data_IF_626717151123
#
_entry.id   IF_626717151123
#
_cell.length_a   1.000
_cell.length_b   1.000
_cell.length_c   1.000
_cell.angle_alpha   90.00
_cell.angle_beta   90.00
_cell.angle_gamma   90.00
#
_symmetry.space_group_name_H-M   'P 1'
#
loop_
_entity.id
_entity.type
_entity.pdbx_description
1 polymer ?
#
# COMPACT_ATOMS: atom_id res chain seq x y z
N UNK A 1 42.77 4.79 23.11
CA UNK A 1 41.70 4.23 23.49
C UNK A 1 40.23 5.36 24.17
N UNK A 2 40.50 6.15 25.00
CA UNK A 2 39.24 7.00 25.16
C UNK A 2 38.90 7.76 23.93
N UNK A 3 39.36 8.24 23.17
CA UNK A 3 38.92 9.02 21.93
C UNK A 3 37.84 7.97 20.74
N UNK A 4 38.32 6.81 20.81
CA UNK A 4 37.73 5.99 20.12
C UNK A 4 36.90 5.10 20.48
N UNK A 5 36.52 5.13 22.25
CA UNK A 5 35.21 4.81 22.47
C UNK A 5 34.02 5.47 22.51
N UNK A 6 34.57 6.69 22.44
CA UNK A 6 33.65 8.23 21.95
C UNK A 6 33.07 7.49 20.60
N UNK A 7 33.66 7.44 20.22
CA UNK A 7 33.66 7.42 18.75
C UNK A 7 32.60 6.46 18.01
N UNK A 8 33.47 5.75 18.81
CA UNK A 8 31.98 3.85 18.44
C UNK A 8 31.01 4.52 19.35
N UNK A 9 30.47 4.80 20.44
CA UNK A 9 29.42 4.99 21.08
C UNK A 9 28.29 6.05 20.54
N UNK A 10 28.90 6.95 19.41
CA UNK A 10 28.40 7.79 18.96
C UNK A 10 27.79 7.32 17.72
N UNK A 11 28.38 6.53 16.79
CA UNK A 11 28.08 5.87 15.70
C UNK A 11 27.07 4.92 16.23
N UNK A 12 27.34 3.81 17.66
CA UNK A 12 26.13 2.72 17.73
C UNK A 12 24.59 3.64 18.16
N UNK A 13 25.00 4.97 18.60
CA UNK A 13 23.58 5.83 18.37
C UNK A 13 22.66 6.10 17.25
N UNK A 14 23.48 6.34 15.93
CA UNK A 14 22.74 6.47 14.82
C UNK A 14 22.17 5.25 14.42
N UNK A 15 22.11 4.49 14.52
CA UNK A 15 21.61 3.13 14.23
C UNK A 15 20.37 3.10 14.99
N UNK A 16 19.82 3.42 15.58
CA UNK A 16 18.67 3.04 16.66
C UNK A 16 17.52 4.48 16.07
N UNK A 17 17.79 4.91 15.15
CA UNK A 17 16.24 5.87 14.65
C UNK A 17 16.78 5.53 13.32
N UNK A 18 16.28 4.10 12.75
CA UNK A 18 15.64 3.97 11.93
C UNK A 18 14.21 3.74 12.59
N UNK A 19 13.46 4.25 12.75
CA UNK A 19 11.91 4.11 12.86
C UNK A 19 11.17 4.16 11.48
N UNK A 20 11.15 2.66 10.54
CA UNK A 20 10.69 2.51 9.89
C UNK A 20 8.95 3.36 10.03
N UNK A 21 8.70 4.66 9.11
CA UNK A 21 7.54 4.83 9.61
C UNK A 21 6.56 3.73 8.79
N UNK A 22 6.01 2.98 9.66
CA UNK A 22 4.90 2.13 9.12
C UNK A 22 3.50 2.40 9.14
N UNK A 23 3.34 3.87 8.48
CA UNK A 23 1.78 3.79 8.55
C UNK A 23 1.18 4.34 9.69
N UNK A 24 1.55 4.22 10.64
CA UNK A 24 0.72 4.87 12.15
C UNK A 24 0.88 6.30 12.33
N UNK A 25 0.74 7.21 11.49
CA UNK A 25 0.40 8.34 11.60
C UNK A 25 -0.72 8.03 11.29
N UNK A 26 -2.01 8.00 12.32
CA UNK A 26 -3.41 8.97 12.20
C UNK A 26 -3.57 9.65 12.26
N UNK A 27 -4.17 9.87 10.83
CA UNK A 27 -4.74 11.49 10.93
C UNK A 27 -5.93 11.12 11.69
N UNK A 28 -7.31 12.57 12.33
CA UNK A 28 -8.17 12.30 12.91
C UNK A 28 -9.12 12.60 11.81
N UNK A 29 -9.04 13.59 10.42
CA UNK A 29 -10.29 13.23 9.48
C UNK A 29 -10.31 12.09 8.88
N UNK A 30 -9.33 10.84 9.13
CA UNK A 30 -9.88 9.69 8.50
C UNK A 30 -10.90 8.79 9.38
N UNK A 31 -10.77 9.54 10.61
CA UNK A 31 -11.58 8.60 11.97
C UNK A 31 -12.77 8.36 11.51
N UNK A 32 -13.50 7.06 11.41
CA UNK A 32 -14.87 6.80 11.34
C UNK A 32 -15.69 6.08 12.65
N UNK A 33 -16.88 6.82 13.12
CA UNK A 33 -17.71 6.71 13.70
C UNK A 33 -17.84 5.66 14.18
N UNK A 34 -18.45 4.59 13.04
CA UNK A 34 -18.65 3.19 13.11
C UNK A 34 -17.54 1.99 12.32
N UNK A 35 -17.34 0.63 12.81
CA UNK A 35 -16.63 -0.16 12.33
C UNK A 35 -16.67 -0.33 10.66
N UNK A 36 -15.60 -0.18 10.06
CA UNK A 36 -15.73 -0.21 8.08
C UNK A 36 -16.01 -1.71 8.32
N UNK A 37 -17.30 -2.42 7.15
CA UNK A 37 -16.99 -3.95 7.01
C UNK A 37 -16.31 -3.35 5.10
N UNK A 38 -15.79 -2.43 4.93
CA UNK A 38 -15.40 -2.49 3.38
C UNK A 38 -14.48 -1.10 3.55
N UNK A 39 -13.50 -1.30 2.67
CA UNK A 39 -12.64 -0.07 2.52
C UNK A 39 -12.38 0.25 0.53
N UNK A 40 -11.66 0.84 0.25
CA UNK A 40 -10.99 0.92 -0.88
C UNK A 40 -9.58 0.81 -1.05
N UNK A 41 -9.10 -0.10 -2.13
CA UNK A 41 -7.64 -0.43 -2.02
C UNK A 41 -7.56 0.81 -2.85
N UNK A 42 -6.67 1.66 -2.53
CA UNK A 42 -5.96 2.72 -3.10
C UNK A 42 -4.64 1.83 -4.31
N UNK A 43 -5.07 2.11 -5.65
CA UNK A 43 -4.05 1.37 -6.73
C UNK A 43 -3.28 2.37 -6.92
N UNK A 44 -1.96 2.60 -6.84
CA UNK A 44 -0.80 3.95 -7.81
C UNK A 44 -0.19 2.49 -9.04
N UNK A 45 -0.34 3.46 -10.39
CA UNK A 45 0.12 3.08 -11.50
C UNK A 45 1.51 3.50 -11.60
N UNK A 46 2.25 3.41 -12.98
CA UNK A 46 3.24 4.27 -13.48
C UNK A 46 2.45 5.58 -14.17
N UNK A 47 2.93 6.33 -13.96
CA UNK A 47 2.79 7.45 -14.83
C UNK A 47 2.97 7.82 -16.34
N UNK A 48 4.14 7.32 -16.79
CA UNK A 48 4.66 6.80 -18.22
C UNK A 48 3.80 6.55 -18.82
N UNK A 49 2.72 5.86 -18.43
CA UNK A 49 1.80 5.05 -18.98
C UNK A 49 0.29 5.72 -19.17
N UNK A 50 0.37 7.21 -18.80
CA UNK A 50 -0.69 7.78 -18.74
C UNK A 50 -1.76 7.72 -20.37
N UNK A 51 -2.61 7.61 -20.70
CA UNK A 51 -3.36 7.48 -21.75
C UNK A 51 -3.22 6.12 -22.25
N UNK A 52 -2.49 5.11 -21.77
CA UNK A 52 -2.11 3.98 -22.43
C UNK A 52 -2.95 2.66 -21.20
N UNK A 53 -3.91 2.22 -21.53
CA UNK A 53 -4.84 1.63 -20.76
C UNK A 53 -4.09 0.41 -20.06
N UNK A 54 -4.00 0.14 -19.08
CA UNK A 54 -2.81 -0.80 -17.90
C UNK A 54 -4.52 -1.87 -17.29
N UNK A 55 -4.73 -3.45 -18.07
CA UNK A 55 -5.01 -4.19 -17.53
C UNK A 55 -4.78 -4.33 -15.42
N UNK A 56 -5.60 -4.25 -15.30
CA UNK A 56 -5.66 -4.04 -13.40
C UNK A 56 -6.36 -5.68 -13.48
N UNK A 57 -5.93 -6.81 -12.77
CA UNK A 57 -6.68 -8.04 -11.90
C UNK A 57 -6.47 -7.75 -10.49
N UNK A 58 -7.62 -7.67 -9.79
CA UNK A 58 -7.69 -8.03 -8.28
C UNK A 58 -7.73 -9.58 -7.92
N UNK A 59 -6.85 -9.85 -7.49
CA UNK A 59 -7.82 -11.39 -6.62
C UNK A 59 -7.87 -11.58 -5.01
N UNK A 60 -9.14 -11.86 -4.46
CA UNK A 60 -8.83 -12.36 -3.59
C UNK A 60 -7.75 -14.17 -2.92
N UNK A 61 -6.88 -13.34 -1.54
CA UNK A 61 -6.28 -14.31 -1.67
C UNK A 61 -4.60 -14.20 -2.17
N UNK A 62 -3.90 -14.85 -2.58
CA UNK A 62 -2.76 -15.09 -3.07
C UNK A 62 -2.99 -15.47 -4.54
N UNK A 63 -1.91 -14.77 -5.42
CA UNK A 63 -2.52 -14.82 -6.89
C UNK A 63 -2.06 -16.46 -7.07
N UNK A 64 -1.81 -17.41 -6.47
CA UNK A 64 -1.81 -19.17 -6.88
C UNK A 64 -3.31 -19.45 -6.76
N UNK A 65 -3.62 -18.94 -5.87
CA UNK A 65 -4.88 -19.46 -5.75
C UNK A 65 -6.09 -19.27 -6.78
N UNK A 66 -5.50 -18.40 -7.48
CA UNK A 66 -6.21 -17.53 -9.19
C UNK A 66 -8.16 -17.39 -8.50
N UNK A 67 -8.36 -16.89 -7.09
CA UNK A 67 -9.83 -16.14 -7.42
C UNK A 67 -9.90 -14.65 -7.33
N UNK A 68 -10.34 -15.11 -9.04
CA UNK A 68 -10.70 -13.38 -9.31
C UNK A 68 -11.35 -12.65 -8.94
N UNK A 69 -11.67 -11.85 -7.95
CA UNK A 69 -12.37 -11.08 -7.58
C UNK A 69 -13.35 -9.37 -8.50
N UNK A 70 -11.71 -8.51 -9.10
CA UNK A 70 -11.88 -7.88 -10.35
C UNK A 70 -11.15 -7.83 -11.19
N UNK A 71 -11.94 -7.05 -12.54
CA UNK A 71 -10.43 -6.86 -13.14
C UNK A 71 -11.51 -5.61 -14.11
N UNK A 72 -10.12 -4.40 -14.42
CA UNK A 72 -10.62 -3.06 -14.81
C UNK A 72 -9.55 -2.99 -15.50
N UNK A 73 -9.92 -1.89 -16.82
CA UNK A 73 -9.08 -0.99 -17.33
C UNK A 73 -8.57 0.65 -17.15
N UNK A 74 -7.61 0.57 -16.73
CA UNK A 74 -7.36 1.92 -16.52
C UNK A 74 -6.57 2.59 -17.09
N UNK A 75 -7.00 4.06 -17.72
CA UNK A 75 -5.98 4.69 -18.13
C UNK A 75 -5.54 6.48 -18.01
N UNK A 76 -5.54 6.10 -16.05
CA UNK A 76 -4.79 6.90 -15.48
C UNK A 76 -3.85 6.96 -14.13
N UNK A 77 -3.29 7.47 -13.46
CA UNK A 77 -1.79 7.07 -12.85
C UNK A 77 -2.55 6.66 -11.34
N UNK A 78 -3.55 6.67 -11.22
CA UNK A 78 -4.10 5.72 -9.56
C UNK A 78 -6.03 5.24 -9.79
N UNK A 79 -6.32 4.60 -9.02
CA UNK A 79 -7.63 4.37 -9.37
C UNK A 79 -7.76 3.18 -7.86
N UNK A 80 -9.10 3.15 -7.39
CA UNK A 80 -9.17 2.32 -6.57
C UNK A 80 -10.66 1.73 -6.55
N UNK A 81 -10.54 0.50 -6.01
CA UNK A 81 -11.27 -0.72 -5.97
C UNK A 81 -11.87 -1.02 -4.48
N UNK A 82 -13.12 -1.04 -4.36
CA UNK A 82 -13.78 -1.45 -3.18
C UNK A 82 -13.47 -3.03 -2.99
N UNK A 83 -13.50 -2.89 -1.91
CA UNK A 83 -13.23 -4.34 -1.07
C UNK A 83 -13.57 -4.93 0.09
N UNK A 84 -13.75 -5.82 0.43
CA UNK A 84 -13.97 -6.31 2.10
C UNK A 84 -12.56 -6.32 2.85
N UNK A 85 -13.11 -6.13 4.07
CA UNK A 85 -12.04 -5.69 5.60
C UNK A 85 -11.74 -7.22 5.63
N UNK A 86 -9.94 -6.93 6.62
CA UNK A 86 -9.48 -8.17 7.12
C UNK A 86 -9.65 -9.67 6.13
N UNK A 87 -9.34 -9.46 4.86
CA UNK A 87 -9.11 -10.36 3.68
C UNK A 87 -7.83 -9.88 2.53
N UNK A 88 -7.11 -10.77 2.37
CA UNK A 88 -5.88 -10.35 1.59
C UNK A 88 -6.28 -10.15 -0.01
N UNK A 89 -5.82 -9.14 -0.30
CA UNK A 89 -5.84 -9.14 -1.76
C UNK A 89 -4.65 -8.80 -2.63
N UNK A 90 -4.11 -9.39 -3.59
CA UNK A 90 -3.13 -9.22 -4.55
C UNK A 90 -3.85 -8.85 -5.56
N UNK A 91 -2.94 -7.79 -6.09
CA UNK A 91 -3.14 -6.62 -7.27
C UNK A 91 -2.09 -7.26 -8.25
N UNK A 92 -2.90 -7.14 -9.72
CA UNK A 92 -1.54 -7.04 -10.77
C UNK A 92 -1.63 -5.80 -11.57
N UNK A 93 -0.81 -5.40 -12.44
CA UNK A 93 -1.32 -4.92 -13.57
C UNK A 93 -0.08 -4.71 -14.75
N UNK A 94 -0.86 -5.39 -15.70
CA UNK A 94 -0.21 -5.89 -16.86
C UNK A 94 0.10 -4.36 -17.82
N UNK A 95 1.47 -3.39 -17.75
CA UNK A 95 1.69 -2.74 -19.01
C UNK A 95 1.72 -3.57 -20.69
N UNK A 96 1.94 -2.36 -21.59
CA UNK A 96 2.08 -2.89 -22.82
C UNK A 96 3.45 -1.68 -23.14
N UNK A 97 4.49 -1.62 -22.88
CA UNK A 97 5.39 -0.82 -23.00
C UNK A 97 6.46 -1.63 -23.73
N UNK A 98 6.76 -0.48 -25.32
CA UNK A 98 7.89 -1.01 -26.49
C UNK A 98 7.84 -2.19 -26.99
N UNK A 99 6.59 -2.56 -27.23
CA UNK A 99 5.80 -3.82 -27.62
C UNK A 99 6.58 -5.77 -26.77
N UNK A 100 6.36 -5.04 -25.71
CA UNK A 100 6.76 -6.14 -24.08
C UNK A 100 5.81 -5.76 -23.17
N UNK A 101 5.59 -6.88 -22.87
CA UNK A 101 4.13 -6.94 -21.87
C UNK A 101 4.99 -6.66 -20.61
N UNK A 102 4.82 -6.06 -19.46
CA UNK A 102 5.05 -6.04 -17.92
C UNK A 102 4.16 -5.99 -17.19
N UNK A 103 4.34 -7.38 -15.67
CA UNK A 103 3.69 -7.06 -14.72
C UNK A 103 3.98 -6.74 -13.36
N UNK A 104 3.37 -5.41 -12.81
CA UNK A 104 3.29 -5.26 -11.48
C UNK A 104 2.65 -5.93 -10.40
N UNK A 105 3.43 -6.66 -9.89
CA UNK A 105 2.25 -7.34 -8.04
C UNK A 105 2.23 -6.97 -6.83
N UNK A 106 1.54 -6.52 -6.44
CA UNK A 106 1.79 -6.36 -5.46
C UNK A 106 0.35 -6.59 -4.30
N UNK A 107 0.31 -6.71 -2.84
CA UNK A 107 -0.72 -7.08 -2.13
C UNK A 107 -0.97 -6.27 -1.33
N UNK A 108 -1.66 -6.09 -0.23
CA UNK A 108 -2.35 -5.81 0.90
C UNK A 108 -3.61 -6.31 1.83
N UNK A 109 -4.05 -6.28 3.02
CA UNK A 109 -4.28 -6.71 3.67
C UNK A 109 -5.22 -5.65 4.56
N UNK A 110 -6.45 -5.02 3.66
CA UNK A 110 -7.11 -3.96 4.69
C UNK A 110 -7.33 -4.11 5.81
N UNK A 111 -7.05 -3.53 7.21
CA UNK A 111 -7.37 -4.02 8.55
C UNK A 111 -8.24 -2.76 8.99
N UNK A 112 -8.73 -2.93 10.32
CA UNK A 112 -9.51 -2.20 11.00
C UNK A 112 -8.44 -2.09 12.42
N UNK A 113 -7.93 -1.08 12.76
CA UNK A 113 -7.96 -0.48 14.50
C UNK A 113 -8.65 0.51 15.15
N UNK A 114 -9.50 0.08 16.12
CA UNK A 114 -10.19 1.08 16.95
C UNK A 114 -8.70 2.04 18.15
N UNK A 115 -9.34 3.47 17.80
CA UNK A 115 -8.33 4.14 18.67
C UNK A 115 -9.30 5.11 19.70
N UNK A 116 -8.40 5.04 20.95
CA UNK A 116 -9.73 5.82 22.04
C UNK A 116 -9.13 7.27 22.44
N UNK A 117 -7.52 7.40 22.15
CA UNK A 117 -7.00 8.17 22.40
C UNK A 117 -6.24 9.28 21.67
N UNK A 118 -6.22 8.88 20.83
CA UNK A 118 -5.43 9.84 19.50
C UNK A 118 -6.16 11.09 19.21
N UNK A 119 -7.27 11.08 19.25
CA UNK A 119 -8.41 11.88 18.41
C UNK A 119 -9.48 12.26 19.47
N UNK A 120 -10.02 13.53 19.25
CA UNK A 120 -11.09 14.07 20.27
C UNK A 120 -12.47 12.99 20.35
N UNK A 121 -12.61 11.83 19.83
CA UNK A 121 -13.80 11.26 19.81
C UNK A 121 -13.03 9.83 19.46
N UNK A 122 -13.55 8.59 20.27
CA UNK A 122 -13.11 7.62 19.65
C UNK A 122 -13.39 7.25 19.01
N UNK A 123 -12.43 5.88 17.74
CA UNK A 123 -12.72 6.34 16.33
C UNK A 123 -12.39 4.93 15.31
N UNK A 124 -12.47 4.55 14.49
CA UNK A 124 -11.91 3.63 13.63
C UNK A 124 -11.45 3.97 12.83
N UNK A 125 -9.66 3.37 12.27
CA UNK A 125 -9.10 3.87 11.57
C UNK A 125 -8.64 2.69 10.24
N UNK A 126 -8.83 2.67 9.35
CA UNK A 126 -8.49 1.69 8.16
C UNK A 126 -7.00 1.50 7.51
N UNK A 127 -6.21 0.68 7.88
CA UNK A 127 -4.80 0.56 7.15
C UNK A 127 -4.22 -0.75 6.20
N UNK A 128 -3.53 -0.67 5.91
CA UNK A 128 -2.78 -1.66 4.87
C UNK A 128 -3.75 -2.14 3.89
N UNK A 129 -4.00 -0.71 2.80
CA UNK A 129 -4.94 -0.41 1.82
C UNK A 129 -4.46 -0.02 0.71
N UNK A 130 -2.89 0.29 0.80
CA UNK A 130 -2.25 1.11 -0.36
C UNK A 130 -1.63 -0.14 -1.37
N UNK A 131 -2.05 -0.29 -2.51
CA UNK A 131 -0.95 -0.75 -3.72
C UNK A 131 0.20 0.07 -4.62
N UNK A 132 0.94 -0.60 -4.60
CA UNK A 132 1.97 -0.07 -5.18
C UNK A 132 2.69 -0.51 -6.62
N UNK A 133 1.69 -0.32 -7.46
CA UNK A 133 2.62 -1.14 -8.64
C UNK A 133 2.93 -0.24 -10.22
N UNK A 134 3.91 0.41 -9.85
CA UNK A 134 4.64 1.44 -10.43
C UNK A 134 5.34 0.37 -10.99
N UNK A 135 6.23 0.47 -12.10
CA UNK A 135 7.35 -0.21 -12.92
C UNK A 135 8.55 0.73 -11.97
N UNK A 136 9.46 -0.41 -11.45
CA UNK A 136 10.63 0.35 -10.67
C UNK A 136 11.75 0.21 -11.68
N UNK A 137 11.62 -0.31 -12.62
CA UNK A 137 12.76 -0.46 -13.56
C UNK A 137 12.68 -0.57 -15.23
N UNK A 138 11.84 0.52 -15.56
CA UNK A 138 12.22 1.03 -17.04
C UNK A 138 12.97 1.55 -17.02
N UNK A 139 13.79 1.06 -17.49
CA UNK A 139 14.67 2.27 -18.67
C UNK A 139 14.96 1.84 -20.11
#
# INVERSE_FOLDING_TARGET
MRKLIKLFLIITTIFFFSCEDQGLIVKCPDCRTDEPKQTDLEIKLDSETFGTPVLIKVYEGNLEDSVLYSSVNVSISSTSISVTMNKKYTVTATYHLNDNYYTAVDSATPRVRYEKDLCDNPCYFVYDRNINLRLKYTK
#
